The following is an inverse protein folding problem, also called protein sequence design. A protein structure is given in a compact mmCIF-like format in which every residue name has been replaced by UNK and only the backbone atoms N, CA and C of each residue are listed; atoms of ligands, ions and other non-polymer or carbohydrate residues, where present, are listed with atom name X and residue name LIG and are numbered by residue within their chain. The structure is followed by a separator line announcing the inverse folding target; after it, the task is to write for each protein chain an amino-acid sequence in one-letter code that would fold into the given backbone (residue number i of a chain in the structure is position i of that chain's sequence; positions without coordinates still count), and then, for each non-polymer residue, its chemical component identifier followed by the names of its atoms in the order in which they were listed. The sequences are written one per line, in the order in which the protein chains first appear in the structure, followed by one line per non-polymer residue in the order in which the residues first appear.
data_IF_826714933401
#
_entry.id   IF_826714933401
#
_cell.length_a   1.000
_cell.length_b   1.000
_cell.length_c   1.000
_cell.angle_alpha   90.00
_cell.angle_beta   90.00
_cell.angle_gamma   90.00
#
_symmetry.space_group_name_H-M   'P 1'
#
loop_
_entity.id
_entity.type
_entity.pdbx_description
1 polymer ?
#
# COMPACT_ATOMS: atom_id res chain seq x y z
N UNK A 1 -10.25 12.85 0.10
CA UNK A 1 -8.94 13.32 -0.49
C UNK A 1 -8.12 13.59 0.27
N UNK A 2 -8.93 14.79 1.24
CA UNK A 2 -7.52 15.12 2.80
C UNK A 2 -6.55 14.17 3.22
N UNK A 3 -7.55 12.88 3.15
CA UNK A 3 -6.54 11.69 4.09
C UNK A 3 -5.47 11.26 3.24
N UNK A 4 -6.12 10.98 1.66
CA UNK A 4 -5.03 10.69 1.03
C UNK A 4 -3.57 11.80 0.55
N UNK A 5 -4.00 12.69 0.78
CA UNK A 5 -3.12 13.51 0.40
C UNK A 5 -2.28 13.63 1.73
N UNK A 6 -2.63 13.66 2.75
CA UNK A 6 -2.17 13.53 4.44
C UNK A 6 -0.48 12.00 4.23
N UNK A 7 -1.45 10.93 3.65
CA UNK A 7 -0.82 9.69 3.96
C UNK A 7 0.29 9.92 2.27
N UNK A 8 0.31 10.56 1.90
CA UNK A 8 1.33 10.66 0.53
C UNK A 8 1.02 10.14 -0.36
N UNK A 9 -0.92 9.59 -0.92
CA UNK A 9 -0.81 9.07 -2.33
C UNK A 9 -1.27 9.94 -3.21
N UNK A 10 -0.28 9.29 -4.61
CA UNK A 10 0.54 10.43 -5.77
C UNK A 10 -0.95 10.41 -6.57
N UNK A 11 -1.76 9.34 -6.52
CA UNK A 11 -2.63 9.63 -7.73
C UNK A 11 -3.98 9.12 -7.48
N UNK A 12 -5.26 10.18 -7.95
CA UNK A 12 -6.54 9.60 -7.52
C UNK A 12 -7.27 9.68 -8.88
N UNK A 13 -8.27 8.54 -8.70
CA UNK A 13 -8.96 8.23 -10.04
C UNK A 13 -10.67 8.34 -9.59
N UNK A 14 -11.45 9.09 -9.70
CA UNK A 14 -12.45 9.25 -8.94
C UNK A 14 -13.89 8.26 -9.91
N UNK A 15 -14.55 7.39 -9.07
CA UNK A 15 -15.54 6.91 -9.72
C UNK A 15 -16.91 7.13 -8.95
N UNK A 16 -17.39 8.07 -10.08
CA UNK A 16 -18.83 8.45 -9.44
C UNK A 16 -20.23 7.42 -9.60
N UNK A 17 -20.45 6.85 -8.34
CA UNK A 17 -21.09 5.65 -8.09
C UNK A 17 -22.88 6.13 -7.79
N UNK A 18 -23.55 4.71 -8.09
CA UNK A 18 -24.91 5.03 -8.58
C UNK A 18 -25.53 5.91 -9.54
N UNK A 19 -24.60 6.39 -10.11
CA UNK A 19 -25.23 7.15 -11.54
C UNK A 19 -26.82 6.81 -12.05
N UNK A 20 -27.00 5.44 -11.89
CA UNK A 20 -28.61 5.21 -12.33
C UNK A 20 -29.52 5.39 -11.93
N UNK A 21 -29.33 6.09 -10.12
CA UNK A 21 -30.77 6.57 -9.53
C UNK A 21 -30.59 8.17 -9.63
N UNK A 22 -29.75 8.73 -10.66
CA UNK A 22 -29.92 10.08 -11.11
C UNK A 22 -30.04 10.20 -12.32
N UNK A 23 -31.61 10.39 -12.70
CA UNK A 23 -31.99 11.33 -14.06
C UNK A 23 -31.70 12.62 -14.52
N UNK A 24 -30.88 13.43 -13.68
CA UNK A 24 -30.34 14.43 -13.80
C UNK A 24 -29.11 14.88 -14.14
N UNK A 25 -28.71 14.73 -15.66
CA UNK A 25 -27.24 15.43 -15.93
C UNK A 25 -26.57 16.41 -15.89
N UNK A 26 -27.33 17.81 -15.29
CA UNK A 26 -27.29 18.96 -15.08
C UNK A 26 -26.30 18.21 -13.42
N UNK A 27 -27.22 17.47 -12.69
CA UNK A 27 -26.73 17.53 -10.91
C UNK A 27 -25.64 16.53 -11.59
N UNK A 28 -25.13 15.66 -11.98
CA UNK A 28 -23.94 14.67 -12.55
C UNK A 28 -22.74 15.30 -13.04
N UNK A 29 -22.99 16.65 -13.52
CA UNK A 29 -22.05 17.53 -14.28
C UNK A 29 -21.16 18.53 -12.78
N UNK A 30 -22.45 19.07 -12.26
CA UNK A 30 -22.12 20.15 -11.20
C UNK A 30 -21.76 19.08 -9.82
N UNK A 31 -21.70 17.88 -9.38
CA UNK A 31 -20.94 17.29 -8.91
C UNK A 31 -20.04 16.77 -9.17
N UNK A 32 -19.40 16.61 -10.36
CA UNK A 32 -18.16 16.20 -10.98
C UNK A 32 -17.31 17.18 -10.83
N UNK A 33 -17.95 18.75 -11.64
CA UNK A 33 -17.31 20.02 -11.26
C UNK A 33 -16.64 20.57 -9.33
N UNK A 34 -17.47 20.28 -7.88
CA UNK A 34 -17.34 20.23 -7.34
C UNK A 34 -16.14 18.81 -6.72
N UNK A 35 -15.95 18.00 -7.23
CA UNK A 35 -15.19 16.84 -7.42
C UNK A 35 -13.79 17.38 -7.45
N UNK A 36 -13.95 17.95 -8.70
CA UNK A 36 -12.75 19.09 -8.99
C UNK A 36 -11.83 20.10 -8.59
N UNK A 37 -12.91 21.02 -8.04
CA UNK A 37 -12.36 21.81 -7.62
C UNK A 37 -11.47 21.18 -6.04
N UNK A 38 -12.51 20.39 -5.58
CA UNK A 38 -12.16 19.79 -4.20
C UNK A 38 -10.65 18.94 -4.15
N UNK A 39 -10.43 18.52 -5.23
CA UNK A 39 -8.91 17.84 -5.50
C UNK A 39 -8.07 18.74 -5.77
N UNK A 40 -8.13 19.87 -6.81
CA UNK A 40 -6.97 21.55 -6.94
C UNK A 40 -6.96 21.29 -5.69
N UNK A 41 -7.95 21.55 -4.70
CA UNK A 41 -8.01 22.57 -3.04
C UNK A 41 -7.15 21.81 -2.26
N UNK A 42 -6.58 20.35 -3.00
CA UNK A 42 -6.03 19.18 -1.86
C UNK A 42 -4.57 19.38 -2.95
N UNK A 43 -4.37 19.91 -3.96
CA UNK A 43 -3.38 20.31 -4.76
C UNK A 43 -3.08 18.55 -5.66
N UNK A 44 -4.20 18.02 -5.92
CA UNK A 44 -3.96 17.35 -7.46
C UNK A 44 -4.68 17.59 -8.22
N UNK A 45 -4.33 17.08 -9.29
CA UNK A 45 -4.68 17.55 -10.94
C UNK A 45 -6.52 17.31 -10.98
N UNK A 46 -7.08 18.56 -10.38
CA UNK A 46 -8.35 18.60 -10.46
C UNK A 46 -8.97 18.42 -12.30
N UNK A 47 -8.02 19.21 -12.87
CA UNK A 47 -8.89 18.93 -14.26
C UNK A 47 -8.33 17.74 -15.10
N UNK A 48 -7.07 17.37 -14.67
CA UNK A 48 -6.78 16.57 -15.47
C UNK A 48 -7.15 15.18 -14.87
N UNK A 49 -7.82 14.81 -13.63
CA UNK A 49 -8.09 13.84 -12.90
C UNK A 49 -8.90 12.30 -13.26
N UNK A 50 -9.07 11.55 -13.68
CA UNK A 50 -10.04 10.39 -14.52
C UNK A 50 -10.78 10.33 -13.82
N UNK A 51 -12.64 10.72 -13.89
CA UNK A 51 -13.69 10.50 -13.74
C UNK A 51 -15.07 9.50 -13.99
N UNK A 52 -14.90 8.35 -13.59
CA UNK A 52 -15.72 7.63 -14.16
C UNK A 52 -17.20 7.46 -13.54
N UNK A 53 -18.44 8.00 -14.28
CA UNK A 53 -19.83 7.75 -14.07
C UNK A 53 -19.95 6.60 -14.37
N UNK A 54 -20.51 6.22 -13.16
CA UNK A 54 -20.92 4.40 -13.08
C UNK A 54 -22.22 3.86 -12.13
N UNK A 55 -22.58 2.71 -11.76
CA UNK A 55 -23.00 2.09 -11.39
C UNK A 55 -22.89 0.80 -11.18
N UNK A 56 -22.12 0.71 -9.76
CA UNK A 56 -21.49 -0.64 -9.30
C UNK A 56 -22.37 -2.16 -8.90
N UNK A 57 -23.88 -1.26 -8.62
CA UNK A 57 -24.70 -2.58 -8.52
C UNK A 57 -25.47 -2.83 -9.91
N UNK A 58 -25.31 -2.47 -10.81
CA UNK A 58 -25.68 -2.08 -12.10
C UNK A 58 -24.83 -3.32 -12.66
N UNK A 59 -24.11 -2.59 -12.87
CA UNK A 59 -22.66 -3.83 -13.32
C UNK A 59 -22.61 -5.17 -12.38
N UNK A 60 -22.47 -5.24 -11.53
CA UNK A 60 -22.67 -6.53 -10.49
C UNK A 60 -24.20 -7.43 -11.45
N UNK A 61 -24.87 -6.86 -11.29
CA UNK A 61 -26.28 -7.56 -12.17
C UNK A 61 -26.22 -7.89 -13.47
N UNK A 62 -25.33 -7.51 -14.07
CA UNK A 62 -24.79 -8.12 -15.48
C UNK A 62 -25.23 -7.07 -16.42
N UNK A 63 -25.62 -5.50 -16.25
CA UNK A 63 -25.92 -4.90 -17.36
C UNK A 63 -24.80 -3.94 -17.73
N UNK A 64 -24.95 -4.56 -19.80
CA UNK A 64 -23.73 -4.21 -19.85
C UNK A 64 -23.29 -3.08 -20.44
N UNK A 65 -23.82 -1.61 -20.53
CA UNK A 65 -23.40 -0.64 -20.39
C UNK A 65 -22.50 0.10 -19.24
N UNK A 66 -23.15 -0.13 -17.89
CA UNK A 66 -22.73 -0.41 -16.62
C UNK A 66 -21.36 -0.78 -16.28
N UNK A 67 -21.39 -2.21 -16.57
CA UNK A 67 -20.30 -2.92 -17.24
C UNK A 67 -19.07 -2.66 -17.80
N UNK A 68 -19.22 -1.52 -18.53
CA UNK A 68 -18.64 -1.13 -19.51
C UNK A 68 -17.92 0.25 -18.75
N UNK A 69 -18.31 1.08 -17.88
CA UNK A 69 -17.68 1.72 -17.01
C UNK A 69 -16.92 1.39 -15.69
N UNK A 70 -17.10 -0.21 -15.56
CA UNK A 70 -16.26 -0.85 -14.41
C UNK A 70 -14.73 -0.99 -15.71
N UNK A 71 -14.73 -1.56 -16.57
CA UNK A 71 -13.30 -1.72 -17.71
C UNK A 71 -13.13 -0.35 -18.08
N UNK A 72 -13.77 0.59 -18.12
CA UNK A 72 -13.58 1.83 -18.61
C UNK A 72 -12.55 2.72 -17.17
N UNK A 73 -12.94 2.32 -16.13
CA UNK A 73 -12.36 3.09 -14.70
C UNK A 73 -11.03 1.81 -14.57
N UNK A 74 -11.32 0.68 -14.75
CA UNK A 74 -9.89 -0.30 -14.64
C UNK A 74 -8.92 0.07 -15.90
N UNK A 75 -9.21 0.66 -17.17
CA UNK A 75 -8.41 1.22 -18.00
C UNK A 75 -7.27 2.43 -17.99
N UNK A 76 -8.30 3.29 -17.18
CA UNK A 76 -7.70 4.10 -15.92
C UNK A 76 -6.13 3.96 -14.88
N UNK A 77 -6.87 2.68 -14.32
CA UNK A 77 -5.30 2.24 -13.87
C UNK A 77 -4.14 1.61 -14.35
N UNK A 78 -4.30 1.22 -15.56
CA UNK A 78 -3.15 0.83 -16.30
C UNK A 78 -2.87 2.07 -16.86
N UNK A 79 -3.60 3.18 -17.31
CA UNK A 79 -2.90 4.59 -18.07
C UNK A 79 -2.65 5.64 -17.33
N UNK A 80 -3.21 5.95 -16.28
CA UNK A 80 -3.16 7.02 -15.63
C UNK A 80 -2.21 7.09 -14.55
N UNK A 81 -2.34 5.82 -13.64
CA UNK A 81 -1.53 5.14 -12.65
C UNK A 81 0.08 4.66 -12.94
N UNK A 82 1.00 5.84 -12.62
CA UNK A 82 2.29 4.71 -13.29
C UNK A 82 2.64 3.84 -12.40
N UNK A 83 3.72 3.06 -12.90
CA UNK A 83 4.17 1.82 -12.22
C UNK A 83 5.11 2.81 -11.17
N UNK A 84 5.07 1.98 -9.79
CA UNK A 84 5.61 2.91 -8.86
C UNK A 84 7.10 2.76 -9.22
N UNK A 85 7.95 3.50 -8.86
CA UNK A 85 9.54 3.05 -8.61
C UNK A 85 9.85 2.60 -7.11
N UNK A 86 10.28 1.58 -7.17
CA UNK A 86 10.80 0.51 -5.96
C UNK A 86 11.78 0.52 -5.64
N UNK A 87 12.77 1.55 -4.84
CA UNK A 87 14.11 1.72 -3.68
C UNK A 87 15.19 0.48 -3.62
N UNK A 88 14.81 -0.47 -4.70
CA UNK A 88 15.53 -1.91 -4.17
C UNK A 88 17.10 -1.83 -3.89
N UNK A 89 17.86 -0.95 -4.93
CA UNK A 89 19.32 -0.11 -4.87
C UNK A 89 19.52 0.31 -3.53
N UNK A 90 18.87 -0.14 -2.56
CA UNK A 90 19.02 0.59 -1.45
C UNK A 90 19.12 -0.15 -0.05
N UNK A 91 20.28 -0.21 0.53
CA UNK A 91 19.94 -0.80 1.73
C UNK A 91 18.83 -0.89 2.24
N UNK A 92 18.38 -2.62 2.68
CA UNK A 92 17.24 -2.79 3.39
C UNK A 92 16.18 -1.91 4.86
N UNK A 93 15.38 -2.13 4.71
CA UNK A 93 14.92 -1.18 5.98
C UNK A 93 13.14 -1.53 5.76
N UNK A 94 12.95 -1.93 6.67
CA UNK A 94 11.22 -2.31 7.56
C UNK A 94 10.99 -1.26 8.80
N UNK A 95 9.85 -0.20 8.40
CA UNK A 95 9.40 -0.35 10.11
C UNK A 95 8.67 -0.96 10.37
N UNK A 96 8.64 -1.67 11.68
CA UNK A 96 8.02 -2.75 12.30
C UNK A 96 6.56 -2.07 12.46
N UNK A 97 5.98 -2.52 12.03
CA UNK A 97 4.17 -2.60 12.15
C UNK A 97 3.15 -3.06 13.10
N UNK A 98 3.65 -4.57 13.12
CA UNK A 98 3.45 -5.46 14.45
C UNK A 98 4.23 -6.76 14.19
N UNK A 99 4.24 -7.21 15.85
CA UNK A 99 5.62 -7.82 16.52
C UNK A 99 4.37 -9.33 16.79
N UNK A 100 4.49 -10.61 16.65
CA UNK A 100 4.06 -11.87 16.50
C UNK A 100 4.59 -12.79 17.22
N UNK A 101 4.47 -13.78 18.18
CA UNK A 101 4.77 -14.77 18.51
C UNK A 101 4.38 -15.73 17.74
N UNK A 102 5.25 -17.08 16.90
CA UNK A 102 4.67 -18.38 16.24
C UNK A 102 5.49 -19.56 16.56
N UNK A 103 4.51 -20.39 17.48
CA UNK A 103 4.61 -21.74 18.02
C UNK A 103 5.74 -22.22 17.67
N UNK A 104 6.44 -22.56 18.09
CA UNK A 104 7.66 -23.45 17.43
C UNK A 104 8.73 -22.49 15.99
N UNK A 105 7.75 -21.68 16.05
CA UNK A 105 9.22 -20.56 14.92
C UNK A 105 9.55 -19.56 15.24
N UNK A 106 9.42 -19.12 16.35
CA UNK A 106 9.51 -17.78 16.99
C UNK A 106 9.04 -16.78 16.97
N UNK A 107 10.02 -15.64 16.53
CA UNK A 107 9.57 -14.22 16.52
C UNK A 107 9.13 -13.21 15.32
N UNK A 108 8.23 -12.91 14.85
CA UNK A 108 7.91 -12.11 13.52
C UNK A 108 7.49 -10.86 13.30
N UNK A 109 8.05 -9.87 12.51
CA UNK A 109 7.62 -8.58 12.63
C UNK A 109 7.10 -8.48 11.34
N UNK A 110 6.12 -7.92 11.24
CA UNK A 110 5.24 -7.19 10.02
C UNK A 110 5.93 -5.91 10.00
N UNK A 111 5.31 -5.19 8.37
CA UNK A 111 5.35 -4.50 8.08
C UNK A 111 6.05 -4.27 6.15
N UNK A 112 6.13 -3.20 5.36
CA UNK A 112 6.17 -2.69 4.40
C UNK A 112 8.00 -2.48 4.44
N UNK A 113 8.00 -3.29 3.54
CA UNK A 113 9.83 -2.96 3.26
C UNK A 113 9.89 -1.50 2.15
N UNK A 114 10.62 -0.78 3.14
CA UNK A 114 10.40 1.07 2.44
C UNK A 114 11.18 0.53 1.30
N UNK A 115 12.62 -0.10 1.77
CA UNK A 115 13.61 0.16 0.81
C UNK A 115 14.49 -0.93 0.92
N UNK A 116 14.85 -1.43 -0.73
CA UNK A 116 16.29 -2.73 -0.72
C UNK A 116 15.36 -3.82 -0.59
N UNK A 117 16.41 -5.29 -0.70
CA UNK A 117 15.68 -6.12 -0.34
C UNK A 117 16.43 -6.60 1.17
N UNK A 118 15.44 -8.01 1.80
CA UNK A 118 15.91 -8.55 2.87
C UNK A 118 15.61 -10.10 2.15
N UNK A 119 16.29 -11.18 2.38
CA UNK A 119 16.90 -12.46 1.98
C UNK A 119 16.76 -13.23 3.50
N UNK A 120 16.14 -14.48 3.31
CA UNK A 120 16.43 -15.63 4.27
C UNK A 120 17.74 -16.19 4.11
N UNK A 121 18.62 -15.45 5.65
CA UNK A 121 19.56 -16.10 6.01
C UNK A 121 20.73 -14.79 6.04
N UNK A 122 19.82 -13.55 6.34
CA UNK A 122 20.86 -12.49 6.22
C UNK A 122 20.63 -11.78 7.27
N UNK A 123 21.91 -11.10 7.94
CA UNK A 123 21.41 -10.46 9.14
C UNK A 123 20.95 -9.08 9.02
N UNK A 124 20.19 -8.68 10.12
CA UNK A 124 19.76 -7.65 10.15
C UNK A 124 19.77 -7.07 12.19
N UNK A 125 19.50 -5.48 11.96
CA UNK A 125 19.69 -5.28 12.96
C UNK A 125 18.14 -4.09 13.42
N UNK A 126 17.78 -4.38 15.07
CA UNK A 126 16.47 -3.95 15.46
C UNK A 126 17.05 -2.41 15.71
N UNK A 127 16.24 -1.63 15.26
CA UNK A 127 16.72 0.14 15.64
C UNK A 127 15.85 0.91 16.31
N UNK A 128 16.51 1.67 17.22
CA UNK A 128 15.36 2.55 17.57
C UNK A 128 14.59 2.37 18.90
N UNK A 129 13.82 3.13 19.44
CA UNK A 129 13.51 3.06 20.62
C UNK A 129 13.93 2.55 22.11
N UNK A 130 14.86 1.23 22.07
CA UNK A 130 15.28 0.42 22.83
C UNK A 130 17.01 0.23 22.00
N UNK A 131 18.17 -0.48 22.86
CA UNK A 131 19.24 -0.75 22.44
C UNK A 131 19.17 -1.40 21.09
N UNK A 132 20.07 -1.20 20.44
CA UNK A 132 20.01 -1.82 18.92
C UNK A 132 20.51 -3.36 18.78
N UNK A 133 19.90 -3.97 18.28
CA UNK A 133 19.93 -6.06 18.52
C UNK A 133 20.86 -6.46 16.98
N UNK A 134 20.37 -7.56 17.09
CA UNK A 134 21.43 -8.20 16.11
C UNK A 134 20.65 -9.11 16.08
N UNK A 135 20.14 -9.83 14.23
CA UNK A 135 19.33 -11.17 14.74
C UNK A 135 19.35 -11.47 13.24
N UNK A 136 19.15 -12.77 12.59
CA UNK A 136 19.16 -13.24 11.38
C UNK A 136 17.57 -13.47 11.06
N UNK A 137 17.64 -13.29 10.02
CA UNK A 137 16.08 -13.42 9.25
C UNK A 137 16.15 -15.30 8.75
N UNK A 138 15.26 -15.55 9.44
CA UNK A 138 15.16 -16.86 9.01
C UNK A 138 14.14 -17.48 8.42
N UNK A 139 13.26 -16.29 7.57
CA UNK A 139 12.05 -16.31 6.86
C UNK A 139 11.02 -15.10 6.64
N UNK A 140 10.83 -15.22 5.09
CA UNK A 140 10.13 -14.35 4.75
C UNK A 140 8.64 -14.68 4.43
N UNK A 141 7.54 -13.86 4.97
CA UNK A 141 6.53 -14.90 4.23
C UNK A 141 5.61 -13.68 3.95
N UNK A 142 4.91 -13.45 3.03
CA UNK A 142 3.66 -12.45 2.69
C UNK A 142 2.24 -13.42 1.91
N UNK A 143 1.32 -13.46 2.45
CA UNK A 143 0.05 -14.57 2.36
C UNK A 143 -0.16 -15.52 2.86
N UNK A 144 0.60 -15.94 3.79
CA UNK A 144 0.50 -17.45 4.29
C UNK A 144 1.73 -18.10 3.23
N UNK A 145 2.81 -17.51 2.38
CA UNK A 145 3.83 -18.31 1.63
C UNK A 145 4.78 -17.61 2.17
N UNK A 146 5.69 -18.58 1.75
CA UNK A 146 7.47 -18.38 2.18
C UNK A 146 8.01 -18.13 1.34
N UNK A 147 8.78 -16.94 1.00
CA UNK A 147 9.96 -16.52 0.01
C UNK A 147 10.85 -16.30 0.67
N UNK A 148 11.76 -16.66 -0.47
CA UNK A 148 13.33 -16.20 -0.60
C UNK A 148 13.76 -14.98 -0.39
N UNK A 149 13.26 -13.83 -0.61
CA UNK A 149 13.13 -12.65 -0.55
C UNK A 149 11.77 -11.67 0.20
N UNK A 150 12.19 -10.41 0.55
CA UNK A 150 10.76 -9.62 0.40
C UNK A 150 11.49 -8.47 -0.08
N UNK A 151 10.99 -7.77 -1.19
CA UNK A 151 11.62 -6.50 -1.52
C UNK A 151 10.67 -4.98 -1.18
N UNK A 152 11.50 -4.32 -1.69
CA UNK A 152 10.79 -2.57 -1.16
C UNK A 152 9.23 -2.21 -1.97
N UNK A 153 8.47 -2.20 -1.22
CA UNK A 153 6.53 -1.57 -1.72
C UNK A 153 5.89 -3.27 -1.01
N UNK A 154 7.07 -4.08 -0.57
CA UNK A 154 6.26 -5.43 -0.56
C UNK A 154 5.67 -5.42 1.01
N UNK A 155 4.68 -5.89 1.69
CA UNK A 155 4.21 -6.08 3.03
C UNK A 155 4.66 -7.30 3.28
N UNK A 156 5.71 -7.61 4.13
CA UNK A 156 5.91 -8.90 4.38
C UNK A 156 5.82 -9.10 6.18
N UNK A 157 6.14 -10.15 6.25
CA UNK A 157 6.44 -10.82 7.62
C UNK A 157 7.84 -11.50 7.73
N UNK A 158 8.73 -10.99 8.76
CA UNK A 158 10.16 -11.75 8.45
C UNK A 158 10.27 -12.18 10.16
N UNK A 159 11.33 -13.80 10.02
CA UNK A 159 11.15 -14.35 10.84
C UNK A 159 12.49 -14.22 11.75
N UNK A 160 12.62 -13.89 12.57
CA UNK A 160 13.62 -13.55 13.62
C UNK A 160 14.21 -14.96 14.43
N UNK A 161 15.61 -14.96 14.03
CA UNK A 161 16.24 -15.99 15.40
C UNK A 161 16.44 -14.81 16.57
N UNK A 162 16.47 -16.08 17.65
CA UNK A 162 17.28 -15.41 19.34
C UNK A 162 16.58 -14.20 19.63
N UNK A 163 15.79 -13.62 19.05
CA UNK A 163 14.81 -12.44 19.68
C UNK A 163 13.23 -12.89 20.45
N UNK A 164 13.30 -12.49 21.42
CA UNK A 164 11.58 -12.70 21.97
C UNK A 164 10.73 -11.41 21.33
N UNK A 165 9.54 -11.67 21.72
CA UNK A 165 8.34 -10.96 21.08
C UNK A 165 8.22 -9.42 22.01
N UNK A 166 9.02 -9.73 23.47
CA UNK A 166 8.77 -8.25 24.65
C UNK A 166 10.10 -7.20 24.41
N UNK A 167 11.23 -8.07 23.24
CA UNK A 167 12.32 -7.12 22.91
C UNK A 167 12.20 -6.31 21.51
N UNK A 168 10.93 -6.44 20.94
CA UNK A 168 11.03 -5.91 20.28
C UNK A 168 9.78 -4.82 20.29
N UNK A 169 9.17 -4.13 19.76
CA UNK A 169 8.49 -2.76 19.63
C UNK A 169 8.15 -2.35 18.49
N UNK A 170 6.32 -2.32 18.05
CA UNK A 170 5.89 -1.65 17.23
C UNK A 170 6.62 0.16 17.12
N UNK A 171 7.35 0.86 15.79
CA UNK A 171 7.76 1.87 15.42
C UNK A 171 9.37 1.83 15.50
N UNK A 172 10.11 0.76 16.04
CA UNK A 172 11.56 0.41 15.68
C UNK A 172 11.74 -0.18 14.11
N UNK A 173 12.46 -0.03 13.67
CA UNK A 173 12.77 -0.65 12.06
C UNK A 173 14.05 -1.79 11.72
N UNK A 174 13.31 -2.36 11.28
CA UNK A 174 14.36 -3.47 10.64
C UNK A 174 15.22 -3.15 9.46
N UNK A 175 16.38 -3.23 9.97
CA UNK A 175 17.57 -2.73 9.15
C UNK A 175 18.62 -3.67 8.91
N UNK A 176 19.60 -3.48 7.35
CA UNK A 176 20.70 -3.62 6.82
C UNK A 176 21.75 -3.16 7.93
N UNK A 177 22.37 -4.26 8.66
CA UNK A 177 23.65 -4.03 10.06
C UNK A 177 24.24 -2.86 9.19
N UNK A 178 24.32 -1.32 10.02
CA UNK A 178 25.19 -0.47 10.05
C UNK A 178 24.49 0.78 9.22
N UNK A 179 23.30 0.49 8.69
CA UNK A 179 23.00 1.39 7.37
C UNK A 179 22.10 2.68 8.40
N UNK A 180 22.21 2.40 9.19
CA UNK A 180 20.91 3.72 9.97
C UNK A 180 22.30 4.43 11.33
#
# INVERSE_FOLDING_TARGET
ILLGRQVGVPYIIVFLNKCDMVDDEELLELVEMEVRELLSQYDFPGDDTPIVRGSALKALEGDAEWEAKILELAGFLDSYIPEPERAIDKPFLLPIEDVFSISGRGTVVTGRVERGIIKVGEEVEIVGIKETQKSTCTGVEMFRKLLDEGRAGENVGVLLRGIKREEIERGQVLAKPGTI
#
